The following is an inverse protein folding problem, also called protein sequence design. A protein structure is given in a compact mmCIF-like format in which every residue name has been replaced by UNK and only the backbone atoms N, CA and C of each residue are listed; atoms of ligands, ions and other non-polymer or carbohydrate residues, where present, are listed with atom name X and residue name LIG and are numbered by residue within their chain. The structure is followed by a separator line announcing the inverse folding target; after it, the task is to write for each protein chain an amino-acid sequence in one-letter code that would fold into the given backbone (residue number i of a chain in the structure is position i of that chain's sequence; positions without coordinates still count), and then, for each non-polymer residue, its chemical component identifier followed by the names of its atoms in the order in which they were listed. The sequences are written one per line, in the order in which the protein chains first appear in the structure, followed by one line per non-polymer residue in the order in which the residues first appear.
data_IF_997163490041
#
_entry.id   IF_997163490041
#
_cell.length_a   1.000
_cell.length_b   1.000
_cell.length_c   1.000
_cell.angle_alpha   90.00
_cell.angle_beta   90.00
_cell.angle_gamma   90.00
#
_symmetry.space_group_name_H-M   'P 1'
#
loop_
_entity.id
_entity.type
_entity.pdbx_description
1 polymer ?
#
# COMPACT_ATOMS: atom_id res chain seq x y z
N UNK A 1 18.97 17.53 -12.54
CA UNK A 1 19.60 16.55 -13.26
C UNK A 1 18.71 15.85 -14.37
N UNK A 2 20.03 15.43 -15.54
CA UNK A 2 18.96 14.44 -16.50
C UNK A 2 18.68 13.24 -15.84
N UNK A 3 17.59 12.44 -16.68
CA UNK A 3 17.87 11.10 -16.40
C UNK A 3 19.01 9.93 -16.04
N UNK A 4 19.67 10.44 -17.27
CA UNK A 4 21.65 9.99 -17.26
C UNK A 4 22.26 9.96 -16.30
N UNK A 5 22.36 10.92 -15.65
CA UNK A 5 22.98 11.88 -14.27
C UNK A 5 22.37 11.41 -13.38
N UNK A 6 21.26 10.60 -13.11
CA UNK A 6 20.58 10.36 -12.05
C UNK A 6 20.76 9.02 -12.23
N UNK A 7 21.00 8.59 -13.18
CA UNK A 7 20.96 6.66 -13.08
C UNK A 7 22.30 6.59 -13.18
N UNK A 8 23.55 8.08 -12.96
CA UNK A 8 24.54 7.53 -12.96
C UNK A 8 25.37 7.81 -11.06
N UNK A 9 24.49 9.09 -10.79
CA UNK A 9 24.38 8.65 -9.62
C UNK A 9 24.01 7.90 -8.95
N UNK A 10 22.91 7.15 -9.33
CA UNK A 10 22.41 5.78 -8.33
C UNK A 10 23.64 4.42 -8.43
N UNK A 11 24.14 4.46 -9.47
CA UNK A 11 25.08 3.45 -9.53
C UNK A 11 26.38 3.68 -8.86
N UNK A 12 27.30 4.88 -9.00
CA UNK A 12 28.66 5.62 -9.09
C UNK A 12 28.72 6.07 -7.79
N UNK A 13 27.40 6.98 -7.21
CA UNK A 13 27.65 7.69 -6.04
C UNK A 13 28.51 6.89 -4.72
N UNK A 14 29.07 7.45 -4.08
CA UNK A 14 29.89 6.69 -2.40
C UNK A 14 29.07 6.99 -1.54
N UNK A 15 28.00 8.07 -1.70
CA UNK A 15 27.01 8.44 -0.33
C UNK A 15 26.05 7.53 -0.57
N UNK A 16 25.38 7.00 0.07
CA UNK A 16 24.23 5.47 -0.34
C UNK A 16 22.89 7.10 -0.14
N UNK A 17 22.79 7.93 0.55
CA UNK A 17 21.93 9.03 0.64
C UNK A 17 21.66 9.83 -1.03
N UNK A 18 22.72 9.92 -1.62
CA UNK A 18 22.60 10.85 -2.78
C UNK A 18 22.17 9.40 -3.62
N UNK A 19 22.62 8.32 -3.55
CA UNK A 19 22.04 7.17 -4.16
C UNK A 19 20.98 7.00 -4.12
N UNK A 20 20.04 6.99 -2.96
CA UNK A 20 18.77 7.11 -2.85
C UNK A 20 17.93 7.83 -3.24
N UNK A 21 18.32 9.76 -2.89
CA UNK A 21 17.70 10.42 -3.42
C UNK A 21 17.75 10.68 -5.02
N UNK A 22 18.79 10.37 -5.97
CA UNK A 22 18.51 10.26 -7.19
C UNK A 22 18.00 8.88 -7.96
N UNK A 23 17.68 7.76 -7.14
CA UNK A 23 16.63 6.71 -7.63
C UNK A 23 15.43 7.09 -7.73
N UNK A 24 14.81 7.99 -6.61
CA UNK A 24 13.71 8.57 -6.10
C UNK A 24 13.45 9.43 -6.87
N UNK A 25 14.25 10.66 -7.50
CA UNK A 25 13.74 11.76 -8.29
C UNK A 25 13.93 10.91 -9.87
N UNK A 26 14.37 9.78 -10.30
CA UNK A 26 14.31 9.08 -11.45
C UNK A 26 12.90 8.60 -11.29
N UNK A 27 12.58 7.46 -10.43
CA UNK A 27 11.34 7.18 -9.91
C UNK A 27 10.32 7.98 -10.74
N UNK A 28 10.50 9.05 -9.94
CA UNK A 28 9.15 10.18 -10.01
C UNK A 28 9.19 10.86 -11.47
N UNK A 29 10.62 11.45 -12.41
CA UNK A 29 10.45 11.10 -13.56
C UNK A 29 9.56 10.04 -14.41
N UNK A 30 9.74 8.90 -14.26
CA UNK A 30 9.59 7.91 -14.79
C UNK A 30 8.17 7.80 -14.43
N UNK A 31 7.52 7.74 -13.16
CA UNK A 31 5.89 7.54 -13.14
C UNK A 31 5.33 9.06 -13.78
N UNK A 32 5.98 9.95 -14.06
CA UNK A 32 5.37 10.85 -14.86
C UNK A 32 5.02 10.22 -16.42
N UNK A 33 6.54 10.03 -16.45
CA UNK A 33 5.97 9.44 -18.02
C UNK A 33 4.93 8.91 -18.34
N UNK A 34 4.85 7.58 -17.31
CA UNK A 34 4.26 6.55 -17.62
C UNK A 34 2.33 7.17 -17.29
N UNK A 35 2.65 8.20 -16.46
CA UNK A 35 1.27 8.88 -16.51
C UNK A 35 0.30 9.57 -17.69
N UNK A 36 1.56 10.21 -18.20
CA UNK A 36 1.66 10.53 -19.73
C UNK A 36 1.03 9.56 -21.00
N UNK A 37 1.50 8.42 -20.37
CA UNK A 37 0.62 6.79 -21.57
C UNK A 37 2.05 6.76 -21.69
N UNK A 38 3.17 7.28 -21.46
CA UNK A 38 5.13 6.25 -21.94
C UNK A 38 4.88 4.75 -21.23
N UNK A 39 5.92 4.20 -21.63
CA UNK A 39 6.02 2.74 -21.36
C UNK A 39 7.29 2.79 -19.79
N UNK A 40 7.64 2.12 -18.90
CA UNK A 40 8.72 1.97 -18.56
C UNK A 40 10.27 1.81 -18.50
N UNK A 41 11.38 2.58 -18.35
CA UNK A 41 12.25 2.49 -18.83
C UNK A 41 13.21 1.30 -18.62
N UNK A 42 13.52 0.99 -19.89
CA UNK A 42 14.60 -0.45 -19.38
C UNK A 42 16.06 -0.44 -18.40
N UNK A 43 16.59 0.96 -19.21
CA UNK A 43 17.47 2.13 -18.71
C UNK A 43 17.42 2.15 -16.86
N UNK A 44 16.29 2.66 -16.41
CA UNK A 44 16.32 2.64 -15.23
C UNK A 44 15.88 1.31 -14.35
N UNK A 45 15.31 0.51 -15.25
CA UNK A 45 15.00 -1.07 -14.46
C UNK A 45 16.32 -1.52 -14.14
N UNK A 46 17.38 -1.52 -15.61
CA UNK A 46 18.98 -2.18 -15.11
C UNK A 46 19.64 -1.58 -14.11
N UNK A 47 19.35 -0.07 -13.77
CA UNK A 47 19.90 0.78 -13.00
C UNK A 47 19.32 -0.02 -11.48
N UNK A 48 18.17 -0.18 -11.51
CA UNK A 48 17.61 -0.90 -10.13
C UNK A 48 18.37 -1.73 -9.59
N UNK A 49 18.22 -2.89 -10.83
CA UNK A 49 18.65 -3.79 -10.36
C UNK A 49 19.99 -4.22 -9.76
N UNK A 50 21.14 -3.79 -10.24
CA UNK A 50 21.90 -3.05 -9.23
C UNK A 50 22.19 -3.02 -8.32
N UNK A 51 21.40 -2.31 -7.12
CA UNK A 51 20.96 -1.97 -6.02
C UNK A 51 20.56 -3.37 -5.20
N UNK A 52 20.28 -4.47 -6.09
CA UNK A 52 19.67 -5.95 -5.57
C UNK A 52 21.47 -6.35 -4.94
N UNK A 53 22.20 -6.16 -5.21
CA UNK A 53 23.60 -6.75 -5.05
C UNK A 53 24.32 -5.23 -3.79
N UNK A 54 23.84 -4.33 -3.56
CA UNK A 54 24.20 -3.13 -2.53
C UNK A 54 24.63 -4.08 -1.26
N UNK A 55 25.90 -3.82 -0.36
CA UNK A 55 26.01 -4.60 0.71
C UNK A 55 24.86 -3.86 1.93
N UNK A 56 24.87 -2.77 1.57
CA UNK A 56 23.68 -2.53 2.69
C UNK A 56 22.09 -3.04 1.62
N UNK A 57 21.58 -3.95 2.84
CA UNK A 57 20.05 -4.46 2.43
C UNK A 57 19.22 -3.36 2.61
N UNK A 58 19.66 -2.20 3.92
CA UNK A 58 18.08 -1.14 4.12
C UNK A 58 18.30 -0.35 3.14
N UNK A 59 19.36 -0.07 2.72
CA UNK A 59 19.92 0.77 1.42
C UNK A 59 18.73 0.15 0.00
N UNK A 60 18.91 -1.02 0.34
CA UNK A 60 18.41 -1.72 -1.20
C UNK A 60 16.98 -1.85 -1.08
N UNK A 61 16.47 -2.30 0.19
CA UNK A 61 15.20 -2.38 0.45
C UNK A 61 14.07 -0.91 0.41
N UNK A 62 14.84 0.42 0.49
CA UNK A 62 14.17 1.50 0.71
C UNK A 62 14.43 2.18 -0.30
N UNK A 63 15.71 1.93 -1.34
CA UNK A 63 15.42 2.77 -2.72
C UNK A 63 14.98 1.60 -3.86
N UNK A 64 14.20 0.36 -3.97
CA UNK A 64 13.71 -0.61 -4.50
C UNK A 64 11.79 -0.51 -4.00
N UNK A 65 12.06 0.34 -3.06
CA UNK A 65 10.06 1.17 -2.54
C UNK A 65 10.38 2.31 -3.33
N UNK A 66 9.03 2.30 -4.31
CA UNK A 66 8.44 3.68 -4.86
C UNK A 66 7.55 4.19 -4.18
N UNK A 67 7.71 5.79 -4.61
CA UNK A 67 6.66 6.92 -3.97
C UNK A 67 5.53 6.69 -3.80
N UNK A 68 4.62 7.17 -2.68
CA UNK A 68 3.44 6.49 -2.09
C UNK A 68 2.41 7.51 -3.13
N UNK A 69 1.30 7.12 -3.55
CA UNK A 69 0.81 7.57 -4.79
C UNK A 69 0.27 9.01 -3.97
N UNK A 70 0.18 9.59 -3.12
CA UNK A 70 0.12 10.79 -2.30
C UNK A 70 1.34 11.56 -3.03
N UNK A 71 2.79 10.52 -2.55
CA UNK A 71 4.03 11.90 -3.43
C UNK A 71 3.85 11.84 -4.40
N UNK A 72 3.19 10.82 -5.50
CA UNK A 72 3.23 11.11 -6.60
C UNK A 72 2.56 11.86 -7.20
N UNK A 73 1.44 12.59 -6.97
CA UNK A 73 0.77 13.26 -7.50
C UNK A 73 0.29 14.78 -6.63
N UNK A 74 1.15 14.75 -5.40
CA UNK A 74 1.40 15.89 -5.11
C UNK A 74 2.24 17.16 -5.71
N UNK A 75 2.83 16.94 -6.70
CA UNK A 75 3.52 17.99 -7.62
C UNK A 75 1.92 18.73 -8.81
N UNK A 76 1.03 17.89 -8.99
CA UNK A 76 0.10 18.28 -9.93
C UNK A 76 -0.91 18.97 -9.32
N UNK A 77 -1.85 19.95 -9.88
CA UNK A 77 -2.84 20.35 -9.44
C UNK A 77 -4.21 20.05 -9.34
N UNK A 78 -4.32 18.99 -10.24
CA UNK A 78 -5.57 17.47 -9.76
C UNK A 78 -4.43 16.53 -9.58
N UNK A 79 -5.17 15.86 -8.38
CA UNK A 79 -4.63 14.54 -8.07
C UNK A 79 -5.43 13.55 -8.19
N UNK A 80 -4.95 13.09 -9.70
CA UNK A 80 -5.96 11.96 -9.96
C UNK A 80 -5.03 10.40 -9.65
N UNK A 81 -5.70 9.98 -8.12
CA UNK A 81 -5.06 8.54 -7.22
C UNK A 81 -5.09 7.65 -8.04
N UNK A 82 -6.15 7.46 -8.86
CA UNK A 82 -6.61 5.85 -8.97
C UNK A 82 -5.29 6.13 -10.45
N UNK A 83 -5.25 7.02 -11.67
CA UNK A 83 -4.11 7.28 -12.15
C UNK A 83 -3.20 7.05 -11.53
N UNK A 84 -2.81 7.66 -10.89
CA UNK A 84 -0.94 7.56 -10.14
C UNK A 84 -1.11 5.93 -9.35
N UNK A 85 -2.28 5.56 -8.54
CA UNK A 85 -1.85 4.04 -8.66
C UNK A 85 -1.57 2.85 -9.58
N UNK A 86 -2.30 3.17 -10.69
CA UNK A 86 -2.04 2.41 -11.68
C UNK A 86 -0.91 2.34 -12.63
N UNK A 87 -0.17 3.76 -12.59
CA UNK A 87 1.13 3.73 -13.21
C UNK A 87 2.17 3.66 -12.55
N UNK A 88 1.62 3.06 -11.31
CA UNK A 88 2.85 2.70 -9.76
C UNK A 88 3.02 1.55 -10.33
N UNK A 89 1.74 0.70 -10.18
CA UNK A 89 1.24 -0.81 -10.73
C UNK A 89 2.05 -1.01 -11.88
N UNK A 90 2.44 -0.88 -12.89
CA UNK A 90 2.72 -1.15 -14.18
C UNK A 90 3.92 -1.08 -14.09
N UNK A 91 4.74 0.12 -13.66
CA UNK A 91 6.49 0.58 -13.16
C UNK A 91 6.81 -1.16 -12.43
N UNK A 92 5.76 -1.34 -11.27
CA UNK A 92 6.61 -2.36 -10.55
C UNK A 92 5.82 -3.73 -11.54
N UNK A 93 4.97 -4.17 -11.87
CA UNK A 93 4.99 -5.37 -12.93
C UNK A 93 5.96 -5.36 -14.06
N UNK A 94 6.40 -4.11 -14.55
CA UNK A 94 6.84 -4.80 -15.30
C UNK A 94 8.49 -4.39 -15.15
N UNK A 95 8.84 -3.83 -13.77
CA UNK A 95 10.28 -4.15 -13.04
C UNK A 95 10.26 -5.44 -12.64
N UNK A 96 9.27 -6.42 -11.84
CA UNK A 96 9.06 -7.90 -11.60
C UNK A 96 9.74 -8.65 -12.60
N UNK A 97 8.72 -8.56 -13.80
CA UNK A 97 8.88 -9.27 -14.93
C UNK A 97 10.81 -9.42 -15.70
N UNK A 98 11.16 -7.99 -15.63
CA UNK A 98 12.30 -7.93 -16.20
C UNK A 98 13.72 -8.05 -15.66
N UNK A 99 13.51 -8.10 -14.28
CA UNK A 99 14.33 -8.82 -13.11
C UNK A 99 14.02 -10.04 -12.19
N UNK A 100 13.28 -10.61 -13.02
CA UNK A 100 12.88 -11.80 -12.07
C UNK A 100 13.67 -13.13 -11.87
N UNK A 101 14.71 -12.85 -12.46
CA UNK A 101 15.99 -13.90 -12.28
C UNK A 101 17.06 -13.11 -11.06
N UNK A 102 17.22 -12.09 -11.09
CA UNK A 102 17.81 -11.43 -10.42
C UNK A 102 16.64 -11.26 -8.46
N UNK A 103 15.47 -11.12 -8.67
CA UNK A 103 14.64 -10.91 -7.78
C UNK A 103 14.84 -12.44 -7.06
N UNK A 104 15.09 -13.49 -7.57
CA UNK A 104 15.07 -14.77 -6.81
C UNK A 104 16.16 -15.01 -6.54
N UNK A 105 17.01 -14.61 -7.07
CA UNK A 105 18.25 -14.55 -6.74
C UNK A 105 18.11 -14.18 -5.36
N UNK A 106 18.50 -13.51 -5.44
CA UNK A 106 18.27 -12.40 -4.31
C UNK A 106 17.16 -12.74 -3.10
N UNK A 107 16.12 -12.99 -3.30
CA UNK A 107 15.21 -13.55 -2.09
C UNK A 107 15.57 -14.81 -1.91
N UNK A 108 16.64 -16.05 -2.74
CA UNK A 108 17.01 -17.05 -1.93
C UNK A 108 17.87 -16.87 -1.27
N UNK A 109 19.21 -16.06 -1.42
CA UNK A 109 20.30 -15.96 -1.03
C UNK A 109 19.65 -15.49 0.57
N UNK A 110 18.92 -14.02 0.59
CA UNK A 110 18.12 -13.84 1.79
C UNK A 110 17.27 -14.25 2.92
N UNK A 111 17.00 -15.40 2.16
CA UNK A 111 15.58 -16.66 2.77
C UNK A 111 16.53 -17.64 3.46
N UNK A 112 17.92 -17.44 3.40
CA UNK A 112 18.70 -18.71 4.23
C UNK A 112 18.55 -17.99 6.04
N UNK A 113 18.61 -18.68 6.84
CA UNK A 113 18.87 -18.67 8.53
C UNK A 113 19.89 -17.63 8.67
N UNK A 114 19.14 -16.30 9.09
CA UNK A 114 20.77 -15.18 9.56
C UNK A 114 20.81 -15.82 10.98
N UNK A 115 22.59 -15.85 10.62
CA UNK A 115 23.37 -16.78 12.05
C UNK A 115 22.74 -15.52 13.37
N UNK A 116 22.51 -14.52 13.13
CA UNK A 116 22.29 -13.07 13.96
C UNK A 116 21.39 -12.80 14.34
N UNK A 117 20.37 -12.67 15.22
CA UNK A 117 19.44 -11.66 15.83
C UNK A 117 19.90 -10.22 16.16
N UNK A 118 19.24 -9.28 14.93
CA UNK A 118 19.63 -8.01 15.52
C UNK A 118 19.33 -6.92 14.79
N UNK A 119 20.38 -6.06 14.22
CA UNK A 119 20.43 -4.63 13.05
C UNK A 119 20.15 -5.23 11.87
N UNK A 120 21.27 -6.07 11.46
CA UNK A 120 21.51 -6.89 10.28
C UNK A 120 20.43 -7.61 9.85
N UNK A 121 19.69 -8.63 10.96
CA UNK A 121 18.98 -9.23 10.68
C UNK A 121 17.66 -8.23 10.05
N UNK A 122 17.55 -7.19 10.27
CA UNK A 122 16.41 -6.31 10.20
C UNK A 122 16.64 -5.79 8.93
N UNK A 123 17.57 -5.69 8.64
CA UNK A 123 18.12 -5.00 6.66
C UNK A 123 17.87 -6.42 5.91
N UNK A 124 18.22 -7.35 6.21
CA UNK A 124 17.84 -8.62 5.24
C UNK A 124 16.52 -9.12 5.41
N UNK A 125 15.78 -8.53 6.59
CA UNK A 125 14.40 -8.87 6.45
C UNK A 125 13.35 -8.04 5.30
N UNK A 126 14.01 -6.46 5.73
CA UNK A 126 13.37 -5.71 4.87
C UNK A 126 13.68 -6.09 3.40
N UNK A 127 14.97 -6.21 3.00
CA UNK A 127 15.67 -6.70 1.30
C UNK A 127 14.21 -7.86 0.98
N UNK A 128 14.28 -8.94 1.95
CA UNK A 128 13.54 -10.10 1.22
C UNK A 128 12.07 -9.96 1.48
N UNK A 129 11.34 -8.98 2.26
CA UNK A 129 10.30 -8.81 2.11
C UNK A 129 9.54 -7.84 1.20
N UNK A 130 10.55 -6.89 0.02
CA UNK A 130 10.22 -6.09 -0.72
C UNK A 130 10.51 -6.88 -1.86
N UNK A 131 11.50 -7.50 -1.84
CA UNK A 131 11.99 -8.63 -3.03
C UNK A 131 10.21 -9.73 -3.25
N UNK A 132 10.22 -10.02 -2.16
CA UNK A 132 9.03 -11.27 -2.62
C UNK A 132 7.49 -10.47 -2.41
N UNK A 133 7.55 -8.75 -2.17
CA UNK A 133 6.34 -8.18 -3.33
C UNK A 133 6.19 -7.79 -4.38
N UNK A 134 7.67 -8.17 -4.97
CA UNK A 134 8.07 -7.98 -6.57
C UNK A 134 7.65 -9.33 -6.80
N UNK A 135 8.22 -10.47 -6.43
CA UNK A 135 7.91 -11.71 -7.08
C UNK A 135 6.72 -12.43 -7.08
N UNK A 136 5.90 -11.64 -5.71
CA UNK A 136 4.32 -12.20 -5.50
C UNK A 136 3.53 -11.55 -6.83
N UNK A 137 3.87 -10.62 -7.61
CA UNK A 137 3.30 -10.31 -8.82
C UNK A 137 3.85 -11.12 -10.11
N UNK A 138 4.39 -12.17 -9.92
CA UNK A 138 4.45 -13.44 -10.99
C UNK A 138 3.72 -14.60 -11.05
N UNK A 139 3.62 -15.21 -11.87
CA UNK A 139 3.36 -16.75 -11.92
C UNK A 139 3.96 -17.56 -10.84
N UNK A 140 3.20 -17.98 -9.63
CA UNK A 140 3.74 -18.87 -8.49
C UNK A 140 4.08 -18.12 -7.26
N UNK A 141 3.56 -16.54 -7.60
CA UNK A 141 3.93 -15.52 -6.13
C UNK A 141 3.19 -15.77 -5.48
N UNK A 142 2.10 -15.97 -5.27
CA UNK A 142 1.08 -16.21 -4.33
C UNK A 142 1.32 -17.54 -3.06
N UNK A 143 1.89 -18.37 -3.92
CA UNK A 143 2.48 -19.95 -3.30
C UNK A 143 3.48 -19.74 -2.60
N UNK A 144 4.80 -18.96 -3.30
CA UNK A 144 6.08 -18.29 -2.92
C UNK A 144 5.52 -17.36 -1.30
N UNK A 145 4.60 -16.56 -1.76
CA UNK A 145 4.25 -15.35 -0.36
C UNK A 145 4.01 -15.88 0.54
N UNK A 146 2.88 -17.73 0.51
CA UNK A 146 2.16 -18.37 1.58
C UNK A 146 3.23 -18.92 1.89
N UNK A 147 3.90 -19.48 1.23
CA UNK A 147 5.34 -20.61 1.96
C UNK A 147 6.01 -19.70 2.76
N UNK A 148 6.49 -18.70 2.40
CA UNK A 148 7.01 -17.61 3.66
C UNK A 148 6.26 -17.01 4.85
N UNK A 149 4.85 -16.82 4.78
CA UNK A 149 4.13 -17.00 5.76
C UNK A 149 4.06 -18.28 6.49
N UNK A 150 4.05 -19.65 6.38
CA UNK A 150 3.91 -21.23 7.03
C UNK A 150 5.44 -20.68 8.16
N UNK A 151 6.46 -19.99 6.93
CA UNK A 151 7.17 -20.13 8.05
C UNK A 151 8.21 -19.17 8.88
N UNK A 152 7.37 -18.18 8.69
CA UNK A 152 7.51 -16.88 9.67
C UNK A 152 7.79 -17.26 10.58
N UNK A 153 8.95 -16.43 11.90
CA UNK A 153 9.31 -16.62 12.95
C UNK A 153 8.73 -15.63 13.76
N UNK A 154 8.80 -14.38 12.49
CA UNK A 154 8.36 -12.71 13.37
C UNK A 154 7.10 -12.70 12.37
N UNK A 155 6.74 -11.75 12.95
CA UNK A 155 5.56 -10.54 12.55
C UNK A 155 5.70 -9.88 11.57
N UNK A 156 6.59 -9.27 11.24
CA UNK A 156 7.78 -8.59 9.93
C UNK A 156 7.35 -9.46 8.88
N UNK A 157 7.54 -10.47 9.22
CA UNK A 157 7.85 -11.64 7.55
C UNK A 157 6.41 -11.88 7.26
N UNK A 158 5.71 -12.68 8.55
CA UNK A 158 4.52 -13.08 8.06
C UNK A 158 3.58 -12.00 7.41
N UNK A 159 3.42 -10.78 7.99
CA UNK A 159 2.35 -9.53 7.35
C UNK A 159 2.79 -9.10 6.41
N UNK A 160 4.40 -9.14 5.67
CA UNK A 160 4.43 -9.12 4.54
C UNK A 160 4.09 -10.19 3.37
N UNK A 161 4.14 -11.45 4.05
CA UNK A 161 3.74 -12.39 3.08
C UNK A 161 2.06 -12.01 3.55
N UNK A 162 1.44 -11.93 3.96
CA UNK A 162 0.23 -11.47 4.11
C UNK A 162 -0.41 -10.58 3.31
N UNK A 163 0.52 -9.11 3.10
CA UNK A 163 -0.11 -7.76 2.06
C UNK A 163 0.39 -8.49 1.16
N UNK A 164 1.56 -9.65 0.55
CA UNK A 164 1.77 -9.75 -0.95
C UNK A 164 0.61 -10.53 -1.35
N UNK A 165 0.11 -11.68 -0.25
CA UNK A 165 -1.40 -12.43 -0.74
C UNK A 165 -2.67 -11.32 -0.56
N UNK A 166 -3.05 -10.68 -0.23
CA UNK A 166 -3.58 -9.56 -0.33
C UNK A 166 -3.77 -9.22 -1.27
N UNK A 167 -2.86 -9.06 -2.18
CA UNK A 167 -3.29 -8.00 -3.68
C UNK A 167 -3.86 -9.01 -4.55
N UNK A 168 -4.10 -10.38 -4.46
CA UNK A 168 -5.20 -11.18 -4.98
C UNK A 168 -6.55 -11.44 -4.52
N UNK A 169 -6.98 -12.35 -5.53
CA UNK A 169 -8.05 -13.34 -4.84
C UNK A 169 -8.11 -14.74 -5.49
N UNK A 170 -6.89 -14.96 -4.80
CA UNK A 170 -6.63 -16.87 -5.20
C UNK A 170 -7.00 -17.79 -4.03
N UNK A 171 -6.57 -18.76 -3.95
CA UNK A 171 -6.72 -19.92 -2.94
C UNK A 171 -5.77 -19.44 -2.23
N UNK A 172 -4.60 -19.26 -1.92
CA UNK A 172 -3.48 -19.16 -1.11
C UNK A 172 -3.98 -17.83 -0.28
N UNK A 173 -4.85 -16.75 -1.22
CA UNK A 173 -5.55 -15.42 -0.22
C UNK A 173 -6.18 -16.07 0.78
N UNK A 174 -6.56 -16.61 0.28
CA UNK A 174 -7.86 -16.96 1.51
C UNK A 174 -7.80 -18.09 2.10
N UNK A 175 -6.77 -18.52 2.06
CA UNK A 175 -6.00 -19.59 2.91
C UNK A 175 -5.08 -18.55 4.19
N UNK A 176 -4.10 -17.71 3.45
CA UNK A 176 -3.36 -17.17 3.92
C UNK A 176 -3.93 -15.99 4.95
N UNK A 177 -5.15 -15.95 4.28
CA UNK A 177 -6.56 -14.87 5.48
C UNK A 177 -6.78 -15.28 6.79
N UNK A 178 -6.94 -16.83 6.48
CA UNK A 178 -7.69 -17.45 7.44
C UNK A 178 -6.88 -18.28 8.49
N UNK A 179 -5.57 -18.23 8.11
CA UNK A 179 -4.37 -18.77 8.92
C UNK A 179 -3.73 -17.74 9.81
N UNK A 180 -3.74 -16.45 9.39
CA UNK A 180 -3.98 -15.79 10.27
C UNK A 180 -4.52 -15.06 10.87
N UNK A 181 -5.95 -15.11 10.75
CA UNK A 181 -7.04 -14.95 11.95
C UNK A 181 -7.27 -16.07 12.74
N UNK A 182 -6.58 -17.30 12.73
CA UNK A 182 -6.61 -18.45 13.58
C UNK A 182 -5.67 -18.36 14.44
N UNK A 183 -4.65 -18.04 13.98
CA UNK A 183 -3.31 -17.56 14.67
C UNK A 183 -3.61 -16.93 15.99
N UNK A 184 -4.01 -15.56 15.02
CA UNK A 184 -4.17 -14.25 15.98
C UNK A 184 -5.52 -13.62 16.29
N UNK A 185 -6.35 -13.98 16.54
CA UNK A 185 -7.71 -13.63 16.77
C UNK A 185 -8.13 -13.52 18.18
N UNK A 186 -7.15 -14.18 18.97
CA UNK A 186 -7.11 -13.68 20.34
C UNK A 186 -5.89 -12.26 20.90
N UNK A 187 -5.71 -11.91 19.68
CA UNK A 187 -4.31 -10.87 19.91
C UNK A 187 -5.02 -9.39 19.18
N UNK A 188 -5.32 -8.19 20.00
CA UNK A 188 -6.73 -6.82 19.59
C UNK A 188 -5.46 -6.55 18.32
N UNK A 189 -4.50 -6.13 18.73
CA UNK A 189 -3.48 -4.95 18.08
C UNK A 189 -2.98 -5.84 16.62
N UNK A 190 -3.22 -7.12 16.80
CA UNK A 190 -2.40 -8.17 15.66
C UNK A 190 -3.70 -7.93 15.06
N UNK A 191 -4.96 -8.21 14.75
CA UNK A 191 -6.28 -7.94 14.40
C UNK A 191 -6.52 -6.83 13.35
N UNK A 192 -6.22 -5.58 14.16
CA UNK A 192 -6.39 -4.50 13.46
C UNK A 192 -5.00 -4.27 12.04
N UNK A 193 -4.12 -5.39 11.77
CA UNK A 193 -3.37 -5.58 10.82
C UNK A 193 -4.29 -6.70 9.47
N UNK A 194 -5.23 -7.19 10.56
CA UNK A 194 -5.79 -8.48 9.27
C UNK A 194 -6.97 -7.54 8.69
N UNK A 195 -7.59 -6.76 9.55
CA UNK A 195 -8.40 -5.67 8.81
C UNK A 195 -7.84 -4.54 8.13
N UNK A 196 -6.79 -4.40 8.52
CA UNK A 196 -6.30 -3.03 7.43
C UNK A 196 -5.53 -3.65 5.93
N UNK A 197 -5.11 -4.71 6.19
CA UNK A 197 -4.21 -5.56 4.80
C UNK A 197 -5.89 -6.10 3.87
N UNK A 198 -7.08 -6.05 4.08
CA UNK A 198 -7.83 -6.22 3.43
C UNK A 198 -8.72 -5.08 3.24
N UNK A 199 -8.95 -3.57 3.86
CA UNK A 199 -9.30 -2.78 3.72
C UNK A 199 -8.10 -2.13 2.62
N UNK A 200 -7.19 -1.58 2.81
CA UNK A 200 -5.83 -1.51 1.69
C UNK A 200 -5.77 -2.04 0.31
N UNK A 201 -6.60 -3.70 0.19
CA UNK A 201 -6.27 -4.18 -0.75
C UNK A 201 -7.44 -3.50 -1.87
N UNK A 202 -6.63 -3.48 -3.42
CA UNK A 202 -7.52 -3.36 -4.15
C UNK A 202 -8.32 -4.43 -4.78
N UNK A 203 -8.04 -5.40 -4.80
CA UNK A 203 -8.56 -6.47 -5.16
C UNK A 203 -10.04 -6.88 -3.81
N UNK A 204 -9.60 -6.61 -2.83
CA UNK A 204 -10.35 -7.46 -1.56
C UNK A 204 -11.11 -6.15 -1.07
N UNK A 205 -10.81 -4.77 -1.16
CA UNK A 205 -10.60 -3.86 -0.69
C UNK A 205 -12.97 -3.10 -0.89
N UNK A 206 -13.39 -3.77 -1.86
CA UNK A 206 -14.71 -3.47 -2.49
C UNK A 206 -15.70 -3.17 -1.11
N UNK A 207 -16.59 -2.48 -1.67
CA UNK A 207 -17.30 -1.92 -0.21
C UNK A 207 -17.77 -3.01 0.51
N UNK A 208 -18.70 -3.81 -0.16
CA UNK A 208 -19.61 -4.96 0.05
C UNK A 208 -18.42 -5.47 1.31
N UNK A 209 -17.38 -5.91 0.49
CA UNK A 209 -16.53 -6.72 1.68
C UNK A 209 -15.79 -6.15 3.01
N UNK A 210 -15.67 -4.50 2.71
CA UNK A 210 -15.88 -3.63 3.87
C UNK A 210 -16.87 -4.02 4.61
N UNK A 211 -18.08 -3.35 4.34
CA UNK A 211 -19.31 -4.01 5.35
C UNK A 211 -19.07 -5.22 5.62
N UNK A 212 -19.13 -5.95 5.34
CA UNK A 212 -18.86 -7.84 6.02
C UNK A 212 -17.83 -7.65 6.70
N UNK A 213 -16.55 -6.90 6.50
CA UNK A 213 -15.56 -7.08 8.06
C UNK A 213 -15.97 -6.25 9.12
N UNK A 214 -16.69 -4.90 8.68
CA UNK A 214 -17.65 -4.11 10.32
C UNK A 214 -18.64 -4.69 10.35
N UNK A 215 -19.29 -6.12 10.06
CA UNK A 215 -19.83 -6.71 11.04
C UNK A 215 -19.27 -7.99 11.39
N UNK A 216 -17.75 -8.23 11.60
CA UNK A 216 -16.88 -9.17 11.77
C UNK A 216 -17.37 -9.50 13.45
N UNK A 217 -17.37 -10.84 13.83
CA UNK A 217 -17.30 -10.76 15.53
C UNK A 217 -16.11 -10.06 15.82
N UNK A 218 -14.79 -10.29 15.34
CA UNK A 218 -13.50 -9.87 15.72
C UNK A 218 -13.49 -8.10 15.55
N UNK A 219 -14.82 -7.45 14.87
CA UNK A 219 -14.35 -5.91 15.07
C UNK A 219 -15.62 -5.34 15.81
N UNK A 220 -14.25 -4.89 16.66
CA UNK A 220 -15.43 -3.95 18.05
C UNK A 220 -15.11 -2.20 17.16
N UNK A 221 -16.62 -1.50 16.76
CA UNK A 221 -16.94 -0.87 16.54
C UNK A 221 -16.45 0.63 17.44
N UNK A 222 -16.22 0.38 18.14
CA UNK A 222 -16.07 1.22 19.75
C UNK A 222 -15.01 0.99 19.46
N UNK A 223 -14.23 0.48 19.11
CA UNK A 223 -12.21 0.42 19.33
C UNK A 223 -11.93 1.66 18.48
N UNK A 224 -11.35 2.78 18.59
CA UNK A 224 -10.79 3.67 17.39
C UNK A 224 -9.58 2.98 16.30
N UNK A 225 -9.02 1.72 16.90
CA UNK A 225 -8.16 1.14 16.31
C UNK A 225 -8.63 0.38 15.51
N UNK A 226 -9.13 -0.46 15.57
CA UNK A 226 -10.05 -1.13 14.54
C UNK A 226 -10.99 -0.05 13.34
N UNK A 227 -11.32 0.49 13.89
CA UNK A 227 -12.33 2.00 12.92
C UNK A 227 -11.02 2.20 11.89
N UNK A 228 -9.50 2.69 12.73
CA UNK A 228 -8.94 3.09 11.41
C UNK A 228 -8.20 2.52 10.83
N UNK A 229 -8.09 0.86 11.28
CA UNK A 229 -7.27 -0.21 10.88
C UNK A 229 -8.32 -0.60 9.31
N UNK A 230 -9.57 -0.29 9.57
CA UNK A 230 -10.51 -0.75 8.19
C UNK A 230 -10.77 -0.08 7.74
N UNK A 231 -11.46 1.60 7.83
CA UNK A 231 -11.60 2.50 7.41
C UNK A 231 -10.32 3.30 7.08
N UNK A 232 -9.57 3.70 7.78
CA UNK A 232 -8.39 4.00 7.09
C UNK A 232 -7.40 3.81 5.79
N UNK A 233 -7.63 2.71 6.28
CA UNK A 233 -6.66 1.52 5.09
C UNK A 233 -7.75 1.12 4.02
N UNK A 234 -8.84 1.48 4.04
CA UNK A 234 -9.71 1.56 2.72
C UNK A 234 -9.86 2.81 2.00
N UNK A 235 -9.57 4.08 2.74
CA UNK A 235 -9.52 5.29 2.64
C UNK A 235 -8.34 5.75 1.54
N UNK A 236 -7.19 5.30 1.95
CA UNK A 236 -5.70 5.05 1.19
C UNK A 236 -5.91 3.92 0.00
N UNK A 237 -6.64 3.64 -0.20
CA UNK A 237 -6.72 1.95 -1.09
C UNK A 237 -7.72 3.04 -2.29
N UNK A 238 -6.39 3.82 -3.09
CA UNK A 238 -7.42 4.70 -4.22
C UNK A 238 -7.89 4.14 -5.14
N UNK A 239 -7.68 2.80 -5.66
CA UNK A 239 -8.87 2.16 -6.89
C UNK A 239 -10.23 2.29 -6.06
N UNK A 240 -10.73 1.55 -4.71
CA UNK A 240 -11.68 1.59 -3.96
C UNK A 240 -12.60 2.78 -3.95
N UNK A 241 -11.35 3.60 -3.15
CA UNK A 241 -11.73 4.84 -2.68
C UNK A 241 -12.44 5.59 -3.20
N UNK A 242 -11.79 5.89 -4.57
CA UNK A 242 -12.06 6.90 -5.51
C UNK A 242 -12.76 5.91 -6.95
N UNK A 243 -13.81 5.21 -6.86
CA UNK A 243 -14.12 3.82 -7.70
C UNK A 243 -15.37 5.23 -8.44
N UNK A 244 -15.01 4.69 -10.05
CA UNK A 244 -16.36 5.74 -10.62
C UNK A 244 -16.92 5.95 -10.31
N UNK A 245 -17.61 5.04 -9.46
CA UNK A 245 -19.09 5.07 -9.18
C UNK A 245 -20.06 5.83 -7.88
N UNK A 246 -18.99 6.24 -7.52
CA UNK A 246 -18.74 6.81 -6.04
C UNK A 246 -19.19 6.16 -4.70
N UNK A 247 -18.98 4.60 -4.69
CA UNK A 247 -19.61 3.65 -4.04
C UNK A 247 -18.40 3.75 -2.88
N UNK A 248 -17.47 4.36 -2.88
CA UNK A 248 -16.03 4.60 -1.95
C UNK A 248 -16.72 5.54 -1.26
N UNK A 249 -16.49 6.53 -1.42
CA UNK A 249 -17.28 7.60 -0.89
C UNK A 249 -18.57 7.58 0.21
N UNK A 250 -19.38 6.53 -0.90
CA UNK A 250 -20.81 6.86 0.29
C UNK A 250 -20.19 5.66 1.13
N UNK A 251 -19.31 4.84 0.94
CA UNK A 251 -18.92 3.96 2.28
C UNK A 251 -18.27 5.04 3.61
N UNK A 252 -17.59 5.35 3.03
CA UNK A 252 -16.95 6.29 4.22
C UNK A 252 -17.60 7.40 4.97
N UNK A 253 -18.70 7.96 3.77
CA UNK A 253 -19.52 8.62 4.20
C UNK A 253 -20.83 8.14 5.60
N UNK A 254 -21.12 6.57 4.93
CA UNK A 254 -22.02 6.01 6.10
C UNK A 254 -21.07 5.60 7.24
N UNK A 255 -19.91 5.28 7.27
CA UNK A 255 -19.19 5.12 8.44
C UNK A 255 -18.88 6.29 9.29
N UNK A 256 -18.83 7.62 8.34
CA UNK A 256 -18.30 8.95 9.56
C UNK A 256 -20.12 9.10 10.24
N UNK A 257 -21.04 9.26 9.56
CA UNK A 257 -22.36 9.07 10.32
C UNK A 257 -22.76 8.19 11.25
N UNK A 258 -22.26 6.71 10.65
CA UNK A 258 -22.76 5.96 12.46
C UNK A 258 -21.50 6.66 13.25
N UNK A 259 -20.74 6.97 13.24
CA UNK A 259 -19.45 7.07 14.26
C UNK A 259 -19.65 8.03 14.85
N UNK A 260 -20.23 9.11 14.27
CA UNK A 260 -20.39 10.34 14.83
C UNK A 260 -21.21 10.47 15.79
N UNK A 261 -22.17 9.43 15.75
CA UNK A 261 -23.17 9.52 16.82
C UNK A 261 -22.96 8.41 18.18
N UNK A 262 -21.62 8.48 18.06
CA UNK A 262 -21.09 7.73 18.97
C UNK A 262 -19.69 8.19 19.70
N UNK A 263 -18.68 8.56 18.63
CA UNK A 263 -17.51 9.10 18.77
C UNK A 263 -17.03 9.75 17.83
N UNK A 264 -17.68 11.32 17.97
CA UNK A 264 -17.14 12.34 17.17
C UNK A 264 -15.76 12.49 16.92
N UNK A 265 -14.89 12.49 17.81
CA UNK A 265 -13.01 12.66 17.33
C UNK A 265 -12.93 11.31 16.55
N UNK A 266 -13.05 10.20 16.76
CA UNK A 266 -12.55 8.85 15.85
C UNK A 266 -13.40 9.65 14.10
N UNK A 267 -14.89 10.01 14.13
CA UNK A 267 -15.83 10.24 12.91
C UNK A 267 -14.81 11.41 12.25
N UNK A 268 -14.33 12.10 13.37
CA UNK A 268 -13.80 13.52 12.15
C UNK A 268 -12.69 13.10 11.43
N UNK A 269 -11.95 11.78 12.43
CA UNK A 269 -10.93 11.70 11.67
C UNK A 269 -10.92 10.82 9.97
N UNK A 270 -11.91 10.04 10.23
CA UNK A 270 -12.38 9.34 9.15
C UNK A 270 -12.76 10.49 7.66
N UNK A 271 -13.34 11.56 8.15
CA UNK A 271 -14.23 12.65 7.19
C UNK A 271 -12.46 13.02 6.88
N UNK A 272 -11.46 13.10 7.37
CA UNK A 272 -10.37 13.69 6.71
C UNK A 272 -10.16 12.81 5.47
N UNK A 273 -10.50 11.71 4.75
CA UNK A 273 -10.48 10.84 3.82
C UNK A 273 -10.46 11.94 2.37
N UNK A 274 -11.85 12.75 2.55
CA UNK A 274 -12.31 14.32 1.87
C UNK A 274 -11.42 15.36 1.35
N UNK A 275 -10.38 15.33 2.27
CA UNK A 275 -9.50 16.64 2.22
C UNK A 275 -9.25 16.82 1.29
N UNK A 276 -9.08 16.12 0.14
CA UNK A 276 -8.29 16.68 -0.89
C UNK A 276 -9.38 16.63 -2.11
N UNK A 277 -10.48 16.98 -1.91
CA UNK A 277 -11.50 16.91 -2.56
C UNK A 277 -11.33 17.77 -3.40
N UNK A 278 -10.90 19.02 -3.54
CA UNK A 278 -10.59 20.85 -4.35
C UNK A 278 -10.00 20.06 -5.38
N UNK A 279 -8.58 19.35 -5.35
CA UNK A 279 -7.48 18.72 -6.59
C UNK A 279 -8.49 17.59 -7.21
N UNK A 280 -9.55 16.50 -6.71
CA UNK A 280 -9.91 15.85 -7.43
C UNK A 280 -9.99 15.81 -8.94
N UNK A 281 -10.51 15.08 -9.74
CA UNK A 281 -10.94 15.50 -11.02
C UNK A 281 -12.52 15.48 -10.57
N UNK A 282 -12.89 16.52 -11.68
CA UNK A 282 -14.20 16.95 -11.60
C UNK A 282 -15.29 15.75 -11.16
N UNK A 283 -15.48 14.91 -11.93
CA UNK A 283 -16.52 13.92 -11.78
C UNK A 283 -16.23 13.26 -10.59
N UNK A 284 -14.93 13.01 -10.07
CA UNK A 284 -15.08 13.03 -8.57
C UNK A 284 -15.48 13.53 -7.34
N UNK A 285 -15.14 14.92 -7.81
CA UNK A 285 -15.30 15.84 -6.94
C UNK A 285 -17.13 15.56 -6.68
N UNK A 286 -17.80 16.07 -7.32
CA UNK A 286 -19.25 15.86 -7.80
C UNK A 286 -19.39 14.70 -6.87
N UNK A 287 -19.00 13.57 -7.03
CA UNK A 287 -19.59 12.05 -6.54
C UNK A 287 -19.62 12.52 -4.86
N UNK A 288 -18.16 13.22 -4.42
CA UNK A 288 -17.44 13.03 -3.18
C UNK A 288 -18.31 14.50 -2.32
N UNK A 289 -18.58 15.20 -3.14
CA UNK A 289 -19.20 16.31 -2.61
C UNK A 289 -20.98 15.77 -2.33
N UNK A 290 -21.54 15.21 -2.80
CA UNK A 290 -22.83 14.37 -2.63
C UNK A 290 -22.90 13.66 -1.46
N UNK A 291 -21.40 13.02 -1.51
CA UNK A 291 -21.23 12.55 -0.06
C UNK A 291 -21.25 13.46 1.22
N UNK A 292 -20.47 14.17 1.15
CA UNK A 292 -20.30 15.39 2.01
C UNK A 292 -21.62 16.15 2.43
N UNK A 293 -22.53 16.54 1.64
CA UNK A 293 -23.61 17.46 1.72
C UNK A 293 -24.00 16.20 2.43
N UNK A 294 -24.41 14.87 2.64
CA UNK A 294 -25.23 13.98 2.98
C UNK A 294 -24.61 13.91 4.71
N UNK A 295 -23.58 14.07 4.98
CA UNK A 295 -22.96 14.04 6.47
C UNK A 295 -23.40 15.12 7.05
N UNK A 296 -23.59 16.70 6.31
CA UNK A 296 -23.26 17.61 6.38
C UNK A 296 -25.28 17.37 7.17
N UNK A 297 -25.58 17.14 6.19
CA UNK A 297 -27.28 16.60 6.21
C UNK A 297 -27.74 16.46 7.45
N UNK A 298 -26.83 15.16 8.43
CA UNK A 298 -27.38 14.18 9.11
C UNK A 298 -27.30 15.15 10.16
N UNK A 299 -28.63 14.35 10.97
CA UNK A 299 -29.26 14.43 12.36
C UNK A 299 -28.02 14.45 13.32
N UNK A 300 -27.87 15.87 14.06
CA UNK A 300 -26.93 15.57 15.37
C UNK A 300 -25.41 15.47 15.18
N UNK A 301 -24.98 16.28 13.78
CA UNK A 301 -23.58 16.05 13.20
C UNK A 301 -22.89 16.96 14.33
N UNK A 302 -21.91 16.67 15.10
CA UNK A 302 -21.15 16.73 16.41
C UNK A 302 -20.19 18.15 15.23
N UNK A 303 -19.42 19.10 16.12
CA UNK A 303 -18.96 20.86 15.66
C UNK A 303 -18.20 19.97 14.92
N UNK A 304 -17.09 18.80 15.53
CA UNK A 304 -15.71 18.85 15.24
C UNK A 304 -15.58 18.00 14.10
N UNK A 305 -16.93 17.60 13.83
CA UNK A 305 -17.31 16.57 12.21
C UNK A 305 -17.41 17.78 11.13
N UNK A 306 -18.18 18.39 12.01
CA UNK A 306 -19.00 19.81 10.65
C UNK A 306 -17.42 20.52 9.92
N UNK A 307 -16.37 20.32 10.96
CA UNK A 307 -15.33 21.54 10.92
C UNK A 307 -14.43 21.33 10.05
N UNK A 308 -14.43 20.05 9.45
CA UNK A 308 -13.73 18.91 8.39
C UNK A 308 -13.89 19.30 6.93
#
# INVERSE_FOLDING_TARGET
YSQDELLLLLKADTNLFNRFEAAQRALHAELAVILAGGAPSEALMRAMISVLTADDCMFAARTLTLPGVTEIIAPFPIADHVTAWHAREAWYDAFAKFAECELRTAYGALSKPAAVPGRDGASARALRNVTLSLLARLPGGPTLALAQMRRATCMTDEFAALMCLARGNSAETTEGLQVFLERWKDEPLVMNKWFAVQGGSATLGQPEHITALAAHPQFDAGNPNKLRGLYGSFSANAPCFHAADGSGYQLIADAVITVAGYNSSVASRIALAFKDLARLPEHRQKLARTELKRIVGSAGLPADVYEI
#
